data_IF_345248720262
#
_entry.id   IF_345248720262
#
_cell.length_a   1.000
_cell.length_b   1.000
_cell.length_c   1.000
_cell.angle_alpha   90.00
_cell.angle_beta   90.00
_cell.angle_gamma   90.00
#
_symmetry.space_group_name_H-M   'P 1'
#
loop_
_entity.id
_entity.type
_entity.pdbx_description
1 polymer ?
#
# COMPACT_ATOMS: atom_id res chain seq x y z
N UNK A 1 28.25 7.63 -16.94
CA UNK A 1 26.75 6.85 -17.50
C UNK A 1 26.14 7.31 -18.69
N UNK A 2 25.73 6.88 -19.39
CA UNK A 2 24.90 7.05 -20.55
C UNK A 2 23.50 6.85 -19.87
N UNK A 3 22.31 7.63 -20.41
CA UNK A 3 21.11 7.74 -20.05
C UNK A 3 20.51 7.57 -21.61
N UNK A 4 19.82 5.98 -21.49
CA UNK A 4 18.20 6.73 -22.24
C UNK A 4 17.10 7.18 -22.03
N UNK A 5 16.12 8.07 -22.38
CA UNK A 5 14.66 7.88 -21.82
C UNK A 5 13.98 8.28 -22.46
N UNK A 6 12.75 7.90 -22.70
CA UNK A 6 11.89 6.94 -23.87
C UNK A 6 10.33 7.49 -23.40
N UNK A 7 10.13 8.85 -23.67
CA UNK A 7 8.74 9.47 -22.85
C UNK A 7 9.12 10.78 -22.67
N UNK A 8 8.90 11.49 -24.12
CA UNK A 8 9.13 13.13 -23.40
C UNK A 8 8.32 14.14 -23.08
N UNK A 9 6.79 13.57 -22.86
CA UNK A 9 5.69 13.84 -22.53
C UNK A 9 6.10 15.34 -21.09
N UNK A 10 4.76 15.59 -20.82
CA UNK A 10 5.33 16.85 -19.81
C UNK A 10 6.15 16.31 -18.62
N UNK A 11 6.04 15.55 -18.07
CA UNK A 11 6.75 14.96 -16.72
C UNK A 11 8.07 14.44 -17.50
N UNK A 12 8.23 13.18 -18.84
CA UNK A 12 9.47 12.75 -19.30
C UNK A 12 10.42 14.00 -19.73
N UNK A 13 10.51 15.07 -20.43
CA UNK A 13 11.56 15.94 -20.75
C UNK A 13 11.61 16.78 -19.59
N UNK A 14 11.33 16.63 -18.20
CA UNK A 14 11.61 17.90 -17.67
C UNK A 14 12.59 16.99 -16.73
N UNK A 15 12.03 15.40 -16.24
CA UNK A 15 12.89 14.42 -15.63
C UNK A 15 14.29 14.47 -16.42
N UNK A 16 14.22 14.28 -17.45
CA UNK A 16 14.95 13.92 -18.64
C UNK A 16 16.11 14.93 -18.40
N UNK A 17 15.78 16.25 -18.96
CA UNK A 17 16.68 17.37 -18.36
C UNK A 17 17.54 17.71 -17.65
N UNK A 18 16.80 17.29 -16.36
CA UNK A 18 17.65 17.03 -14.68
C UNK A 18 18.74 16.49 -15.00
N UNK A 19 18.38 15.23 -15.23
CA UNK A 19 19.18 14.24 -15.45
C UNK A 19 20.32 14.79 -16.37
N UNK A 20 20.23 15.21 -17.56
CA UNK A 20 21.14 15.89 -17.99
C UNK A 20 22.09 16.91 -17.76
N UNK A 21 21.27 17.28 -16.54
CA UNK A 21 22.67 18.30 -15.77
C UNK A 21 24.08 17.28 -15.16
N UNK A 22 23.87 16.10 -15.42
CA UNK A 22 24.78 15.54 -14.90
C UNK A 22 25.25 14.05 -15.76
N UNK A 23 24.89 13.85 -16.58
CA UNK A 23 24.89 12.43 -17.21
C UNK A 23 24.39 12.80 -18.72
N UNK A 24 25.03 12.01 -19.73
CA UNK A 24 24.90 12.02 -21.05
C UNK A 24 23.68 11.33 -21.51
N UNK A 25 22.38 12.04 -21.91
CA UNK A 25 21.15 11.98 -21.77
C UNK A 25 20.66 12.08 -23.36
N UNK A 26 20.15 10.71 -23.64
CA UNK A 26 19.42 10.85 -25.21
C UNK A 26 18.13 10.41 -24.92
N UNK A 27 17.43 11.04 -25.47
CA UNK A 27 15.74 11.16 -25.16
C UNK A 27 14.98 10.56 -26.27
N UNK A 28 14.20 10.06 -26.43
CA UNK A 28 12.99 9.60 -28.10
C UNK A 28 11.38 10.31 -27.46
N UNK A 29 11.01 10.64 -28.29
CA UNK A 29 9.21 10.80 -27.92
C UNK A 29 8.75 10.22 -29.76
N UNK A 30 7.60 9.99 -29.63
CA UNK A 30 6.91 10.16 -31.03
C UNK A 30 6.49 11.16 -31.35
N UNK A 31 6.23 12.25 -30.69
CA UNK A 31 6.02 13.32 -31.00
C UNK A 31 7.52 14.33 -30.87
N UNK A 32 8.10 15.16 -31.87
CA UNK A 32 8.72 16.06 -32.15
C UNK A 32 9.22 17.25 -30.96
N UNK A 33 10.29 16.82 -30.32
CA UNK A 33 10.47 17.45 -28.68
C UNK A 33 11.91 18.42 -29.18
N UNK A 34 12.53 19.08 -28.41
CA UNK A 34 13.77 20.01 -28.73
C UNK A 34 13.57 20.16 -27.37
N UNK A 35 15.14 20.40 -27.22
CA UNK A 35 15.73 20.66 -25.60
C UNK A 35 17.06 20.97 -26.09
N UNK A 36 17.74 21.98 -24.91
CA UNK A 36 19.44 22.31 -25.21
C UNK A 36 20.08 21.43 -24.43
N UNK A 37 19.28 20.93 -22.95
CA UNK A 37 19.72 20.17 -22.16
C UNK A 37 20.52 18.92 -22.46
N UNK A 38 19.74 18.06 -23.34
CA UNK A 38 19.73 16.79 -23.82
C UNK A 38 19.75 16.82 -25.18
N UNK A 39 20.52 15.22 -25.65
CA UNK A 39 20.31 15.20 -27.04
C UNK A 39 18.78 14.09 -26.83
N UNK A 40 18.29 14.89 -28.64
CA UNK A 40 17.13 14.28 -29.09
C UNK A 40 17.36 13.43 -30.50
N UNK A 41 16.93 11.84 -30.10
CA UNK A 41 17.06 10.99 -30.83
C UNK A 41 15.76 10.84 -31.59
N UNK A 42 16.29 10.01 -33.15
CA UNK A 42 14.94 9.95 -34.22
C UNK A 42 14.46 9.05 -34.17
N UNK A 43 14.93 7.85 -33.44
CA UNK A 43 14.39 6.58 -33.35
C UNK A 43 14.50 5.92 -31.67
N UNK A 44 14.25 5.08 -31.67
CA UNK A 44 14.09 4.37 -29.76
C UNK A 44 15.67 3.36 -29.59
N UNK A 45 15.62 3.04 -31.02
CA UNK A 45 17.26 2.58 -31.23
C UNK A 45 18.27 3.36 -31.03
N UNK A 46 18.11 4.69 -31.12
CA UNK A 46 19.08 5.74 -30.95
C UNK A 46 19.46 6.14 -29.69
N UNK A 47 17.97 5.70 -28.73
CA UNK A 47 17.70 6.36 -27.20
C UNK A 47 18.02 4.76 -26.41
N UNK A 48 18.40 3.75 -26.67
CA UNK A 48 18.24 2.82 -26.13
C UNK A 48 19.94 2.02 -26.57
N UNK A 49 20.66 1.86 -27.75
CA UNK A 49 22.04 1.35 -27.92
C UNK A 49 22.99 2.29 -27.27
N UNK A 50 23.56 1.63 -26.31
CA UNK A 50 24.84 2.23 -25.71
C UNK A 50 24.80 2.79 -24.49
N UNK A 51 23.30 2.42 -24.38
CA UNK A 51 23.15 3.43 -22.91
C UNK A 51 23.25 2.43 -21.55
N UNK A 52 23.60 2.86 -20.09
CA UNK A 52 23.86 2.18 -19.25
C UNK A 52 22.26 1.49 -18.57
N UNK A 53 21.75 2.94 -18.62
CA UNK A 53 20.20 3.06 -18.27
C UNK A 53 18.83 3.56 -18.96
N UNK A 54 17.60 3.13 -18.83
CA UNK A 54 16.83 3.62 -20.21
C UNK A 54 15.65 3.45 -19.00
N UNK A 55 15.38 5.10 -19.18
CA UNK A 55 14.11 5.14 -18.28
C UNK A 55 12.79 5.26 -19.47
N UNK A 56 11.70 4.98 -18.94
CA UNK A 56 10.23 4.84 -19.58
C UNK A 56 9.07 5.69 -18.76
N UNK A 57 8.92 6.53 -19.36
CA UNK A 57 7.93 7.64 -18.83
C UNK A 57 6.62 8.01 -19.99
N UNK A 58 6.33 6.64 -20.82
CA UNK A 58 5.13 6.71 -21.65
C UNK A 58 3.72 6.59 -20.79
N UNK A 59 2.72 6.68 -21.62
CA UNK A 59 1.35 7.22 -21.03
C UNK A 59 0.60 5.70 -20.83
N UNK A 60 0.12 5.67 -19.29
CA UNK A 60 -0.87 4.27 -19.13
C UNK A 60 -2.44 5.13 -19.27
N UNK A 61 -2.69 5.78 -20.21
CA UNK A 61 -4.06 6.56 -20.45
C UNK A 61 -5.36 5.75 -20.45
N UNK A 62 -6.09 6.06 -19.35
CA UNK A 62 -7.70 6.23 -19.37
C UNK A 62 -8.39 6.49 -20.51
N UNK A 63 -9.48 5.55 -20.03
CA UNK A 63 -10.47 6.50 -21.41
C UNK A 63 -11.11 7.46 -21.20
N UNK A 64 -10.84 8.57 -22.34
CA UNK A 64 -11.28 10.00 -21.74
C UNK A 64 -12.45 10.10 -20.95
N UNK A 65 -13.91 9.39 -21.18
CA UNK A 65 -14.93 9.24 -20.31
C UNK A 65 -14.48 9.61 -18.63
N UNK A 66 -13.79 8.52 -18.12
CA UNK A 66 -13.27 8.63 -16.82
C UNK A 66 -12.10 9.83 -16.11
N UNK A 67 -12.00 11.04 -16.86
CA UNK A 67 -10.93 11.71 -16.58
C UNK A 67 -11.30 12.87 -15.51
N UNK A 68 -12.93 12.00 -14.98
CA UNK A 68 -13.83 12.49 -13.52
C UNK A 68 -14.17 14.62 -13.81
N UNK A 69 -13.92 14.74 -14.83
CA UNK A 69 -14.21 16.21 -15.45
C UNK A 69 -15.84 16.22 -15.58
N UNK A 70 -16.36 15.01 -15.43
CA UNK A 70 -17.98 14.55 -15.65
C UNK A 70 -18.25 13.17 -14.17
N UNK A 71 -19.40 13.43 -14.14
CA UNK A 71 -19.87 12.04 -13.25
C UNK A 71 -19.80 10.79 -13.19
N UNK A 72 -19.00 10.21 -12.84
CA UNK A 72 -18.04 8.69 -13.45
C UNK A 72 -18.46 7.85 -12.49
N UNK A 73 -19.31 7.63 -11.42
CA UNK A 73 -19.69 6.47 -10.56
C UNK A 73 -20.18 5.72 -10.66
N UNK A 74 -21.23 6.26 -11.83
CA UNK A 74 -22.08 5.24 -12.38
C UNK A 74 -21.79 4.17 -13.21
N UNK A 75 -20.57 4.63 -14.12
CA UNK A 75 -19.78 3.91 -14.66
C UNK A 75 -19.56 2.39 -14.84
N UNK A 76 -19.32 1.52 -15.15
CA UNK A 76 -18.60 0.37 -15.07
C UNK A 76 -16.73 0.67 -14.39
N UNK A 77 -16.47 -0.24 -13.44
CA UNK A 77 -14.93 -0.17 -13.31
C UNK A 77 -14.18 -0.48 -14.35
N UNK A 78 -12.79 -0.07 -14.64
CA UNK A 78 -12.07 -0.18 -15.58
C UNK A 78 -10.59 -0.09 -15.52
N UNK A 79 -9.92 -0.61 -15.71
CA UNK A 79 -8.59 -0.33 -15.64
C UNK A 79 -7.79 0.79 -16.66
N UNK A 80 -6.40 1.08 -16.02
CA UNK A 80 -5.90 1.90 -17.23
C UNK A 80 -5.67 1.15 -18.65
N UNK A 81 -4.99 1.66 -19.80
CA UNK A 81 -4.92 0.87 -21.08
C UNK A 81 -3.03 0.66 -21.10
N UNK A 82 -2.76 -0.49 -21.14
CA UNK A 82 -1.22 -0.73 -20.61
C UNK A 82 -0.33 -1.02 -22.69
N UNK A 83 -1.75 -0.72 -23.17
CA UNK A 83 -0.92 -0.85 -24.83
C UNK A 83 0.45 -0.44 -25.32
N UNK A 84 0.36 1.01 -25.04
CA UNK A 84 1.44 1.67 -25.28
C UNK A 84 2.92 1.63 -24.44
N UNK A 85 2.80 1.25 -22.69
CA UNK A 85 3.60 0.91 -22.27
C UNK A 85 4.37 -0.36 -23.02
N UNK A 86 3.45 -1.63 -23.44
CA UNK A 86 3.63 -3.00 -23.97
C UNK A 86 4.57 -2.86 -25.35
N UNK A 87 3.90 -1.73 -26.20
CA UNK A 87 4.69 -1.94 -27.37
C UNK A 87 6.16 -1.12 -27.20
N UNK A 88 6.00 0.01 -26.68
CA UNK A 88 7.21 0.36 -25.94
C UNK A 88 8.57 -0.41 -25.52
N UNK A 89 7.62 -0.83 -24.38
CA UNK A 89 8.60 -2.49 -23.99
C UNK A 89 9.40 -3.36 -25.14
N UNK A 90 8.64 -3.54 -25.97
CA UNK A 90 9.00 -4.40 -27.08
C UNK A 90 9.81 -3.83 -27.62
N UNK A 91 9.78 -2.69 -28.04
CA UNK A 91 10.01 -2.07 -29.15
C UNK A 91 11.75 -1.79 -28.56
N UNK A 92 11.88 -1.31 -27.35
CA UNK A 92 12.90 -1.47 -26.82
C UNK A 92 13.57 -2.98 -26.28
N UNK A 93 13.07 -4.05 -26.18
CA UNK A 93 13.96 -5.17 -26.58
C UNK A 93 14.53 -5.54 -27.00
N UNK A 94 14.11 -5.00 -28.50
CA UNK A 94 14.84 -5.23 -29.82
C UNK A 94 15.94 -4.47 -30.10
N UNK A 95 16.29 -3.66 -29.09
CA UNK A 95 18.12 -3.04 -29.61
C UNK A 95 18.32 -3.09 -28.07
N UNK A 96 17.80 -3.46 -26.74
CA UNK A 96 18.11 -3.69 -25.52
C UNK A 96 18.87 -5.09 -25.26
N UNK A 97 19.75 -5.11 -24.41
CA UNK A 97 21.14 -6.42 -23.94
C UNK A 97 20.91 -6.17 -22.68
N UNK A 98 20.97 -7.28 -22.37
CA UNK A 98 21.48 -7.95 -20.56
C UNK A 98 22.46 -7.09 -19.85
N UNK A 99 23.13 -6.23 -20.33
CA UNK A 99 24.02 -5.41 -19.51
C UNK A 99 23.12 -4.13 -18.82
N UNK A 100 22.10 -3.80 -19.61
CA UNK A 100 21.19 -2.59 -19.88
C UNK A 100 20.35 -2.77 -18.64
N UNK A 101 19.88 -1.72 -17.81
CA UNK A 101 18.69 -1.45 -17.52
C UNK A 101 17.57 -0.78 -17.68
N UNK A 102 16.48 -1.02 -17.56
CA UNK A 102 15.09 -0.49 -18.27
C UNK A 102 14.52 -0.38 -17.26
N UNK A 103 14.10 1.25 -16.91
CA UNK A 103 13.67 1.56 -15.57
C UNK A 103 11.97 1.76 -15.72
N UNK A 104 10.97 1.26 -15.51
CA UNK A 104 9.53 2.20 -15.82
C UNK A 104 9.56 2.61 -14.95
N UNK A 105 8.77 4.28 -15.34
CA UNK A 105 8.21 4.85 -14.50
C UNK A 105 6.44 4.88 -14.28
N UNK A 106 5.92 4.77 -15.52
CA UNK A 106 4.33 4.92 -15.83
C UNK A 106 3.93 4.13 -14.71
N UNK A 107 2.77 4.88 -14.42
CA UNK A 107 1.86 4.34 -13.23
C UNK A 107 0.73 3.33 -13.83
N UNK A 108 0.65 2.15 -12.66
CA UNK A 108 0.35 0.85 -13.04
C UNK A 108 -0.23 0.32 -12.00
N UNK A 109 -1.42 -0.24 -11.81
CA UNK A 109 -1.88 -1.31 -10.83
C UNK A 109 -1.16 -2.58 -10.21
N UNK A 110 -1.16 -2.86 -8.47
CA UNK A 110 0.10 -3.93 -8.43
C UNK A 110 -0.72 -5.21 -9.39
N UNK A 111 0.63 -6.04 -9.68
CA UNK A 111 0.31 -6.87 -10.06
C UNK A 111 0.94 -6.68 -11.88
N UNK A 112 0.35 -5.36 -12.32
CA UNK A 112 0.70 -5.62 -14.05
C UNK A 112 2.07 -6.02 -14.40
N UNK A 113 2.82 -5.05 -13.56
CA UNK A 113 4.33 -5.54 -14.07
C UNK A 113 4.44 -6.88 -14.13
N UNK A 114 4.57 -7.68 -12.98
CA UNK A 114 4.46 -9.38 -12.72
C UNK A 114 3.86 -9.76 -14.16
N UNK A 115 3.00 -9.90 -14.20
CA UNK A 115 1.75 -10.06 -14.60
C UNK A 115 1.41 -9.99 -16.48
N UNK A 116 1.62 -8.60 -16.53
CA UNK A 116 1.69 -8.03 -17.98
C UNK A 116 2.96 -7.40 -18.61
N UNK A 117 3.51 -6.95 -18.21
CA UNK A 117 4.19 -6.08 -18.49
C UNK A 117 5.96 -7.18 -18.60
N UNK A 118 6.95 -7.31 -17.73
CA UNK A 118 7.76 -8.11 -18.09
C UNK A 118 8.11 -8.77 -19.46
N UNK A 119 7.25 -9.87 -19.47
CA UNK A 119 7.10 -10.60 -21.11
C UNK A 119 7.49 -9.97 -21.79
N UNK A 120 7.33 -8.47 -22.36
CA UNK A 120 7.78 -7.89 -23.19
C UNK A 120 9.34 -7.26 -22.94
N UNK A 121 9.97 -7.49 -21.88
CA UNK A 121 11.42 -6.94 -21.97
C UNK A 121 12.10 -8.21 -21.38
N UNK A 122 12.24 -8.93 -21.76
CA UNK A 122 13.12 -9.96 -21.40
C UNK A 122 14.42 -10.07 -22.06
N UNK A 123 15.37 -9.26 -22.93
CA UNK A 123 16.18 -9.34 -22.60
C UNK A 123 17.17 -8.06 -22.14
N UNK A 124 16.51 -7.56 -21.11
CA UNK A 124 17.30 -6.38 -20.44
C UNK A 124 17.33 -6.88 -18.80
N UNK A 125 17.76 -6.20 -18.09
CA UNK A 125 17.79 -6.03 -16.40
C UNK A 125 16.45 -5.22 -16.28
N UNK A 126 15.31 -5.35 -15.32
CA UNK A 126 14.40 -4.50 -15.22
C UNK A 126 13.69 -4.16 -13.84
N UNK A 127 13.63 -2.82 -13.39
CA UNK A 127 13.52 -2.05 -12.23
C UNK A 127 12.24 -1.36 -13.09
N UNK A 128 10.89 -1.23 -11.90
CA UNK A 128 9.60 -0.15 -11.71
C UNK A 128 10.22 0.89 -10.61
N UNK A 129 9.88 2.00 -10.99
CA UNK A 129 10.26 3.18 -10.20
C UNK A 129 9.51 4.77 -10.23
N UNK A 130 8.12 4.06 -10.12
CA UNK A 130 7.34 5.24 -10.12
C UNK A 130 7.37 6.45 -9.32
N UNK A 131 7.25 7.61 -10.08
CA UNK A 131 7.35 8.68 -9.39
C UNK A 131 6.10 9.63 -8.68
N UNK A 132 6.61 9.86 -7.36
CA UNK A 132 5.51 11.06 -6.93
C UNK A 132 5.58 12.37 -7.06
N UNK A 133 5.86 13.06 -8.54
CA UNK A 133 5.73 13.78 -9.03
C UNK A 133 4.70 14.75 -9.25
N UNK A 134 4.17 16.24 -8.75
CA UNK A 134 3.42 16.95 -9.03
C UNK A 134 3.17 17.76 -10.54
N UNK A 135 2.39 17.88 -10.86
CA UNK A 135 2.55 18.67 -12.75
C UNK A 135 2.51 20.44 -11.66
N UNK A 136 3.53 21.09 -12.44
CA UNK A 136 3.72 22.19 -12.49
C UNK A 136 4.86 22.36 -11.41
N UNK A 137 5.47 21.13 -10.94
CA UNK A 137 6.80 21.19 -10.51
C UNK A 137 7.77 20.26 -10.00
N UNK A 138 7.46 19.74 -11.01
CA UNK A 138 8.02 18.50 -11.81
C UNK A 138 9.53 18.41 -11.33
N UNK A 139 10.52 19.58 -12.14
CA UNK A 139 11.88 19.85 -11.75
C UNK A 139 12.10 19.49 -10.47
N UNK A 140 11.38 20.60 -9.62
CA UNK A 140 11.83 20.31 -7.93
C UNK A 140 11.88 19.00 -7.32
N UNK A 141 10.60 18.71 -7.85
CA UNK A 141 9.64 17.07 -7.15
C UNK A 141 10.99 16.17 -7.31
N UNK A 142 11.53 16.18 -8.97
CA UNK A 142 12.45 15.49 -9.30
C UNK A 142 14.38 14.90 -8.31
N UNK A 143 14.49 16.44 -7.86
CA UNK A 143 15.08 16.17 -7.22
C UNK A 143 15.18 16.48 -5.33
N UNK A 144 14.16 16.68 -5.22
CA UNK A 144 13.39 17.06 -4.05
C UNK A 144 12.66 16.23 -3.45
N UNK A 145 12.24 15.09 -3.69
CA UNK A 145 11.36 13.98 -3.35
C UNK A 145 11.29 13.16 -2.02
N UNK A 146 9.65 13.18 -1.41
CA UNK A 146 9.69 12.37 0.09
C UNK A 146 10.34 11.55 0.11
N UNK A 147 10.12 10.40 -1.10
CA UNK A 147 10.83 9.27 -1.33
C UNK A 147 11.03 8.89 -2.80
N UNK A 148 12.50 7.74 -2.75
CA UNK A 148 12.27 7.29 -4.04
C UNK A 148 11.76 5.58 -4.14
N UNK A 149 11.06 5.31 -4.83
CA UNK A 149 10.37 4.19 -4.95
C UNK A 149 10.87 2.93 -5.47
N UNK A 150 11.48 2.02 -5.44
CA UNK A 150 12.18 1.00 -6.08
C UNK A 150 11.79 -0.67 -6.37
N UNK A 151 11.15 -0.90 -7.35
CA UNK A 151 10.61 -2.26 -6.93
C UNK A 151 11.44 -3.03 -8.59
N UNK A 152 11.78 -4.13 -7.62
CA UNK A 152 12.58 -5.47 -8.08
C UNK A 152 12.02 -6.33 -8.45
N UNK A 153 12.17 -7.40 -8.77
CA UNK A 153 11.83 -8.99 -8.78
C UNK A 153 11.40 -9.69 -7.80
N UNK A 154 12.42 -9.49 -6.78
CA UNK A 154 12.37 -10.15 -5.37
C UNK A 154 12.63 -9.44 -4.27
N UNK A 155 12.37 -7.62 -4.68
CA UNK A 155 12.72 -7.03 -3.45
C UNK A 155 14.17 -7.08 -2.67
N UNK A 156 14.89 -6.98 -3.72
CA UNK A 156 16.29 -7.25 -3.29
C UNK A 156 17.09 -5.57 -3.42
N UNK A 157 17.80 -5.33 -2.18
CA UNK A 157 17.93 -4.35 -2.23
C UNK A 157 19.84 -3.82 -2.86
N UNK A 158 20.03 -5.20 -3.46
CA UNK A 158 21.30 -5.19 -4.03
C UNK A 158 21.53 -5.23 -5.54
N UNK A 159 22.21 -5.20 -6.31
CA UNK A 159 22.07 -5.00 -7.59
C UNK A 159 21.72 -4.20 -8.08
N UNK A 160 20.60 -3.97 -8.94
CA UNK A 160 20.42 -2.80 -9.90
C UNK A 160 19.58 -2.10 -8.96
N UNK A 161 19.14 -2.52 -7.69
CA UNK A 161 18.16 -0.86 -6.63
C UNK A 161 19.14 -0.54 -6.02
N UNK A 162 20.41 -1.17 -6.17
CA UNK A 162 21.66 -0.19 -5.28
C UNK A 162 22.18 0.87 -6.64
N UNK A 163 22.23 0.44 -7.65
CA UNK A 163 23.15 1.15 -8.98
C UNK A 163 21.72 2.30 -9.24
N UNK A 164 20.54 1.99 -9.05
CA UNK A 164 19.76 3.23 -9.35
C UNK A 164 19.64 4.18 -8.35
N UNK A 165 20.06 3.29 -6.73
CA UNK A 165 19.55 4.45 -5.54
C UNK A 165 21.29 4.90 -5.91
N UNK A 166 22.11 4.68 -6.18
CA UNK A 166 23.31 5.19 -6.16
C UNK A 166 23.10 6.31 -7.61
N UNK A 167 22.59 6.10 -8.67
CA UNK A 167 22.24 7.04 -9.62
C UNK A 167 21.54 8.23 -9.24
N UNK A 168 20.36 8.26 -8.44
CA UNK A 168 19.38 8.77 -7.73
C UNK A 168 20.00 9.98 -6.25
N UNK A 169 20.96 9.36 -5.32
CA UNK A 169 21.90 9.89 -4.86
C UNK A 169 22.38 11.02 -5.60
N UNK A 170 22.91 10.53 -6.50
CA UNK A 170 23.79 11.95 -7.03
C UNK A 170 23.06 12.88 -7.62
N UNK A 171 21.72 12.91 -7.96
CA UNK A 171 21.01 13.86 -8.80
C UNK A 171 20.10 14.97 -7.29
N UNK A 172 19.72 14.06 -5.96
CA UNK A 172 18.80 14.45 -5.29
C UNK A 172 19.34 15.86 -4.48
N UNK A 173 18.81 16.80 -4.36
CA UNK A 173 19.17 18.08 -3.53
C UNK A 173 18.82 17.77 -2.12
N UNK A 174 17.74 17.12 -1.37
CA UNK A 174 17.06 16.71 -0.77
C UNK A 174 18.20 15.36 0.02
N UNK A 175 17.76 14.96 0.96
CA UNK A 175 17.93 13.19 1.74
C UNK A 175 16.80 12.50 1.63
N UNK A 176 15.76 12.07 0.67
CA UNK A 176 14.71 11.14 0.48
C UNK A 176 15.06 9.55 1.34
N UNK A 177 14.07 9.40 1.52
CA UNK A 177 14.01 7.90 1.97
C UNK A 177 13.79 6.92 0.86
N UNK A 178 14.82 5.89 0.67
CA UNK A 178 14.84 4.96 -0.81
C UNK A 178 14.00 4.00 0.03
N UNK A 179 12.89 3.32 -0.88
CA UNK A 179 12.09 2.16 -0.52
C UNK A 179 12.14 1.07 -1.41
N UNK A 180 13.19 0.31 -1.10
CA UNK A 180 12.95 -0.85 -2.15
C UNK A 180 11.70 -1.96 -1.47
N UNK A 181 11.54 -2.74 -2.15
CA UNK A 181 10.28 -3.66 -2.50
C UNK A 181 10.60 -4.39 -4.02
N UNK A 182 9.50 -5.26 -3.76
CA UNK A 182 8.86 -6.37 -5.18
C UNK A 182 8.01 -5.33 -6.22
N UNK A 183 8.19 -5.13 -7.00
CA UNK A 183 7.72 -4.93 -8.31
C UNK A 183 5.90 -4.38 -7.99
N UNK A 184 5.14 -5.62 -7.46
CA UNK A 184 3.76 -5.76 -6.82
C UNK A 184 3.50 -4.53 -5.55
N UNK A 185 4.58 -4.15 -4.41
CA UNK A 185 4.96 -3.68 -3.20
C UNK A 185 5.25 -1.65 -4.01
N UNK A 186 6.10 -2.08 -4.86
CA UNK A 186 6.56 -0.64 -5.92
C UNK A 186 4.95 0.40 -6.62
N UNK A 187 4.46 -0.67 -6.84
CA UNK A 187 3.23 -0.37 -7.19
C UNK A 187 2.16 0.02 -6.62
N UNK A 188 2.05 -0.72 -5.29
CA UNK A 188 1.03 -0.84 -4.09
C UNK A 188 1.40 0.77 -3.78
N UNK A 189 2.62 0.89 -3.17
CA UNK A 189 2.83 2.19 -2.94
C UNK A 189 2.55 3.43 -3.67
N UNK A 190 2.77 3.21 -4.83
CA UNK A 190 2.24 4.27 -5.79
C UNK A 190 0.75 4.97 -5.99
N UNK A 191 -0.08 3.65 -5.63
CA UNK A 191 -1.43 4.04 -6.23
C UNK A 191 -2.09 4.41 -4.58
N UNK A 192 -1.97 3.32 -3.74
CA UNK A 192 -2.15 3.52 -2.60
C UNK A 192 -1.61 5.60 -2.11
N UNK A 193 -0.40 5.85 -2.23
CA UNK A 193 -0.65 7.05 -1.77
C UNK A 193 -1.49 8.52 -2.61
N UNK A 194 -1.75 8.06 -3.95
CA UNK A 194 -3.03 8.84 -4.12
C UNK A 194 -4.17 8.88 -3.62
N UNK A 195 -4.13 7.66 -3.46
CA UNK A 195 -5.97 7.31 -2.79
C UNK A 195 -5.95 8.00 -0.75
N UNK A 196 -4.79 7.77 -0.53
CA UNK A 196 -4.71 8.58 1.27
C UNK A 196 -4.59 9.96 0.87
N UNK A 197 -4.05 10.60 0.07
CA UNK A 197 -4.39 11.87 -0.07
C UNK A 197 -6.05 12.23 -0.58
N UNK A 198 -6.79 11.70 -1.16
CA UNK A 198 -8.02 11.64 -1.52
C UNK A 198 -8.74 11.19 -0.64
N UNK A 199 -8.62 10.62 0.22
CA UNK A 199 -9.64 10.10 1.78
C UNK A 199 -9.40 11.17 2.32
N UNK A 200 -7.91 11.70 2.51
CA UNK A 200 -7.70 12.85 3.52
C UNK A 200 -8.53 14.58 2.93
N UNK A 201 -8.58 14.47 1.85
CA UNK A 201 -9.19 15.52 1.34
C UNK A 201 -10.81 15.47 1.12
N UNK A 202 -11.82 13.58 0.92
CA UNK A 202 -12.70 13.86 0.96
C UNK A 202 -13.60 13.89 2.48
N UNK A 203 -12.39 13.73 3.34
CA UNK A 203 -12.85 13.81 5.18
C UNK A 203 -12.93 15.26 5.34
N UNK A 204 -11.76 16.39 5.45
CA UNK A 204 -11.48 17.47 5.14
C UNK A 204 -12.81 18.51 4.82
N UNK A 205 -13.12 17.93 3.56
CA UNK A 205 -14.24 18.64 2.69
C UNK A 205 -15.44 18.22 3.21
N UNK A 206 -15.88 16.79 4.10
CA UNK A 206 -17.02 16.62 4.63
C UNK A 206 -17.29 17.26 5.96
N UNK A 207 -16.56 17.73 6.59
CA UNK A 207 -15.99 18.38 7.94
C UNK A 207 -16.43 20.32 7.37
N UNK A 208 -16.04 20.28 6.16
CA UNK A 208 -16.57 21.94 5.42
C UNK A 208 -18.16 21.63 5.16
N UNK A 209 -18.77 20.92 4.44
CA UNK A 209 -20.34 20.94 4.52
C UNK A 209 -20.67 20.48 5.74
N UNK A 210 -20.80 20.23 6.36
CA UNK A 210 -21.27 19.69 8.00
C UNK A 210 -20.97 21.59 8.37
N UNK A 211 -20.27 22.33 8.89
CA UNK A 211 -19.86 23.80 9.12
C UNK A 211 -21.32 24.44 8.27
N UNK A 212 -21.34 24.50 7.09
CA UNK A 212 -22.12 25.10 6.40
C UNK A 212 -23.77 24.69 6.79
N UNK A 213 -24.05 23.54 6.77
CA UNK A 213 -25.40 23.37 7.12
C UNK A 213 -25.64 23.40 8.75
N UNK A 214 -24.44 23.14 8.90
CA UNK A 214 -25.12 23.15 11.14
C UNK A 214 -24.88 24.53 11.44
N UNK A 215 -24.22 25.36 10.75
CA UNK A 215 -23.60 26.73 11.57
C UNK A 215 -23.20 26.32 12.84
N UNK A 216 -22.41 28.10 13.33
CA UNK A 216 -21.60 28.34 14.19
C UNK A 216 -20.54 27.20 14.22
N UNK A 217 -19.73 26.85 13.57
CA UNK A 217 -18.41 26.13 12.75
C UNK A 217 -17.55 26.89 12.28
N UNK A 218 -16.43 27.36 12.67
CA UNK A 218 -15.33 28.07 11.56
C UNK A 218 -14.55 26.58 10.90
N UNK A 219 -14.55 26.07 9.88
CA UNK A 219 -13.89 24.38 9.81
C UNK A 219 -12.24 24.73 9.42
N UNK A 220 -11.66 26.01 9.17
CA UNK A 220 -10.15 26.04 9.69
C UNK A 220 -9.64 25.67 11.00
N UNK A 221 -10.61 26.20 11.94
CA UNK A 221 -10.44 25.52 13.48
C UNK A 221 -10.23 24.67 13.15
N UNK A 222 -11.34 23.64 13.13
CA UNK A 222 -11.68 22.52 13.20
C UNK A 222 -9.98 21.46 12.20
N UNK A 223 -10.05 21.65 11.26
CA UNK A 223 -8.78 21.11 10.25
C UNK A 223 -7.58 21.45 10.75
N UNK A 224 -7.18 22.84 11.22
CA UNK A 224 -6.05 23.63 12.03
C UNK A 224 -5.30 22.39 13.06
N UNK A 225 -6.74 22.11 14.00
CA UNK A 225 -6.48 21.30 14.84
C UNK A 225 -6.55 19.63 15.13
N UNK A 226 -6.94 19.34 13.95
CA UNK A 226 -6.10 17.95 13.25
C UNK A 226 -5.19 17.92 12.68
N UNK A 227 -4.97 18.85 11.75
CA UNK A 227 -3.25 18.72 11.00
C UNK A 227 -2.51 19.27 12.03
N UNK A 228 -2.53 19.77 12.98
CA UNK A 228 -1.54 20.07 14.02
C UNK A 228 -1.55 18.83 15.09
N UNK A 229 -2.18 18.10 15.01
CA UNK A 229 -2.49 16.42 16.17
C UNK A 229 -1.43 15.50 15.55
N UNK A 230 0.35 16.03 15.65
CA UNK A 230 1.40 15.23 15.18
C UNK A 230 1.59 13.95 15.89
N UNK A 231 0.81 13.68 17.04
CA UNK A 231 1.10 12.57 18.13
C UNK A 231 0.74 10.80 17.01
N UNK A 232 -0.87 11.25 17.29
CA UNK A 232 -2.06 10.16 16.19
C UNK A 232 -1.97 10.39 15.16
N UNK A 233 -2.38 11.61 14.67
CA UNK A 233 -3.19 11.78 13.22
C UNK A 233 -2.00 11.90 12.18
N UNK A 234 -1.64 13.04 12.57
CA UNK A 234 0.02 13.35 11.73
C UNK A 234 1.08 12.10 12.09
N UNK A 235 1.02 11.61 11.84
CA UNK A 235 2.15 10.50 12.93
C UNK A 235 2.08 9.10 11.89
N UNK A 236 2.88 8.46 12.35
CA UNK A 236 3.59 6.95 11.62
C UNK A 236 2.10 5.89 12.54
N UNK A 237 1.18 6.28 13.71
CA UNK A 237 0.44 5.36 14.25
C UNK A 237 -0.22 5.04 13.45
N UNK A 238 -0.91 4.23 13.65
CA UNK A 238 -1.96 3.60 12.54
C UNK A 238 -2.00 3.63 11.26
N UNK A 239 -0.56 3.44 11.26
CA UNK A 239 -0.24 3.29 9.49
C UNK A 239 0.19 1.75 9.54
N UNK A 240 -0.35 1.18 10.54
CA UNK A 240 0.45 -0.50 10.75
C UNK A 240 -1.07 -1.28 10.61
N UNK A 241 -0.89 -2.09 9.44
CA UNK A 241 -1.83 -3.25 9.28
C UNK A 241 -1.91 -4.51 10.06
N UNK A 242 -3.30 -4.94 10.20
CA UNK A 242 -3.40 -5.71 11.37
C UNK A 242 -5.04 -6.08 11.46
N UNK A 243 -5.51 -5.76 12.71
CA UNK A 243 -6.71 -5.30 13.16
C UNK A 243 -7.34 -4.33 12.78
N UNK A 244 -8.75 -4.17 12.89
CA UNK A 244 -9.30 -3.37 12.56
C UNK A 244 -9.78 -2.01 13.89
N UNK A 245 -10.74 -0.73 13.45
CA UNK A 245 -10.38 -0.10 14.63
C UNK A 245 -11.43 -0.09 15.43
N UNK A 246 -10.90 -0.48 17.04
CA UNK A 246 -11.24 -0.88 17.80
C UNK A 246 -11.77 -0.09 19.37
N UNK A 247 -12.27 -0.71 20.37
CA UNK A 247 -13.14 0.16 21.28
C UNK A 247 -14.33 1.00 21.04
N UNK A 248 -14.80 1.85 22.14
CA UNK A 248 -16.43 2.49 22.38
C UNK A 248 -16.19 3.51 21.52
N UNK A 249 -15.61 4.07 21.15
CA UNK A 249 -14.44 5.37 20.66
C UNK A 249 -15.62 5.35 19.06
N UNK A 250 -14.81 4.37 18.08
CA UNK A 250 -14.79 4.52 16.87
C UNK A 250 -15.70 4.07 15.72
N UNK A 251 -16.43 2.77 16.32
CA UNK A 251 -17.65 2.76 15.81
C UNK A 251 -19.28 3.59 16.20
N UNK A 252 -19.09 3.59 17.59
CA UNK A 252 -19.82 4.56 18.20
C UNK A 252 -19.75 6.37 17.48
N UNK A 253 -19.04 6.70 17.09
CA UNK A 253 -18.72 8.12 16.70
C UNK A 253 -19.35 7.96 15.32
N UNK A 254 -18.22 7.14 14.70
CA UNK A 254 -19.12 6.81 13.10
C UNK A 254 -20.76 6.84 12.76
N UNK A 255 -21.38 5.92 13.66
CA UNK A 255 -22.80 5.66 13.47
C UNK A 255 -23.55 6.81 13.96
N UNK A 256 -22.75 7.89 14.89
CA UNK A 256 -23.66 9.04 14.94
C UNK A 256 -23.21 10.14 14.26
N UNK A 257 -22.03 10.07 13.39
CA UNK A 257 -21.55 10.94 11.88
C UNK A 257 -22.43 10.51 11.14
N UNK A 258 -22.92 9.08 10.87
CA UNK A 258 -23.70 8.51 9.92
C UNK A 258 -25.22 9.33 9.82
N UNK A 259 -25.90 9.61 11.15
CA UNK A 259 -26.58 10.65 11.74
C UNK A 259 -27.16 12.17 11.35
N UNK A 260 -25.64 12.29 11.63
CA UNK A 260 -25.82 14.05 11.21
C UNK A 260 -25.82 14.15 9.99
N UNK A 261 -24.80 13.41 9.08
CA UNK A 261 -24.64 13.08 7.78
C UNK A 261 -25.79 13.58 7.12
N UNK A 262 -26.75 12.45 7.66
CA UNK A 262 -28.30 12.38 7.15
C UNK A 262 -29.24 13.14 7.66
N UNK A 263 -29.15 14.13 8.62
CA UNK A 263 -29.95 14.99 9.08
C UNK A 263 -29.78 16.33 8.89
N UNK A 264 -28.70 16.67 8.66
CA UNK A 264 -28.38 17.80 7.64
C UNK A 264 -27.96 17.66 6.07
N UNK A 265 -28.70 16.59 5.58
CA UNK A 265 -28.93 15.88 3.89
C UNK A 265 -27.79 16.83 3.07
N UNK A 266 -26.54 15.99 3.50
CA UNK A 266 -25.30 16.11 2.84
C UNK A 266 -25.22 15.27 1.19
N UNK A 267 -26.31 14.55 0.94
CA UNK A 267 -26.77 13.16 -0.13
C UNK A 267 -25.51 12.69 -0.42
N UNK A 268 -24.59 12.52 0.90
CA UNK A 268 -23.53 11.26 0.94
C UNK A 268 -23.08 11.16 2.00
N UNK A 269 -22.42 10.04 2.42
CA UNK A 269 -22.26 9.45 3.60
C UNK A 269 -20.79 8.68 3.36
N UNK A 270 -19.44 9.59 3.77
CA UNK A 270 -18.28 8.82 4.02
C UNK A 270 -18.11 8.17 5.42
N UNK A 271 -19.28 7.94 6.28
CA UNK A 271 -18.83 7.20 7.61
C UNK A 271 -19.54 6.07 7.18
N UNK A 272 -20.51 5.67 6.44
CA UNK A 272 -21.47 4.67 6.20
C UNK A 272 -19.63 3.29 5.22
N UNK A 273 -19.10 3.92 4.75
CA UNK A 273 -17.83 3.84 3.83
C UNK A 273 -16.98 2.82 4.83
N UNK A 274 -16.20 3.65 5.66
CA UNK A 274 -15.75 3.67 7.01
C UNK A 274 -16.07 1.85 7.45
N UNK A 275 -17.73 2.18 7.82
CA UNK A 275 -17.96 1.09 8.76
C UNK A 275 -18.10 0.22 8.35
N UNK A 276 -18.95 0.51 6.53
CA UNK A 276 -18.62 -1.10 5.92
C UNK A 276 -17.24 -2.06 5.55
N UNK A 277 -16.60 -0.79 4.95
CA UNK A 277 -15.07 -1.69 5.22
C UNK A 277 -14.90 -1.93 6.39
N UNK A 278 -14.98 -1.88 7.17
CA UNK A 278 -14.52 -2.32 8.92
C UNK A 278 -15.47 -3.75 8.92
N UNK A 279 -16.40 -4.06 8.58
CA UNK A 279 -17.17 -5.31 8.76
C UNK A 279 -16.74 -6.02 7.78
N UNK A 280 -16.52 -5.30 6.43
CA UNK A 280 -16.60 -6.34 5.49
C UNK A 280 -14.77 -7.15 5.69
N UNK A 281 -13.54 -6.31 6.27
CA UNK A 281 -12.90 -6.95 6.57
C UNK A 281 -12.67 -7.92 7.53
N UNK A 282 -13.22 -7.75 8.65
CA UNK A 282 -13.94 -8.33 9.40
C UNK A 282 -13.78 -9.87 9.16
N UNK A 283 -15.68 -9.67 8.37
CA UNK A 283 -15.73 -10.87 7.43
C UNK A 283 -14.32 -11.52 6.79
N UNK A 284 -13.79 -10.75 5.61
CA UNK A 284 -13.27 -11.67 5.35
C UNK A 284 -11.60 -12.06 6.33
N UNK A 285 -11.39 -11.88 6.88
CA UNK A 285 -10.89 -12.48 8.28
C UNK A 285 -10.90 -13.61 8.90
N UNK A 286 -12.57 -13.55 9.09
CA UNK A 286 -13.31 -14.92 9.92
C UNK A 286 -13.82 -16.02 8.32
N UNK A 287 -14.00 -15.10 7.18
CA UNK A 287 -13.71 -16.73 5.77
C UNK A 287 -12.84 -17.40 6.09
N UNK A 288 -11.07 -16.84 6.07
CA UNK A 288 -9.86 -17.01 6.01
C UNK A 288 -9.50 -17.86 6.77
N UNK A 289 -10.16 -17.67 8.18
CA UNK A 289 -10.16 -18.86 9.35
C UNK A 289 -10.63 -19.94 9.10
N UNK A 290 -11.77 -19.49 8.85
CA UNK A 290 -12.87 -21.06 8.60
C UNK A 290 -12.17 -21.99 7.25
N UNK A 291 -12.08 -20.91 6.24
CA UNK A 291 -11.16 -22.19 5.26
C UNK A 291 -10.06 -22.98 5.48
N UNK A 292 -9.36 -22.48 6.72
CA UNK A 292 -8.13 -23.28 7.14
C UNK A 292 -9.08 -24.21 8.32
N UNK A 293 -9.94 -24.07 8.63
CA UNK A 293 -10.63 -24.80 9.61
C UNK A 293 -11.00 -26.02 8.85
N UNK A 294 -11.60 -25.92 8.32
CA UNK A 294 -12.53 -26.81 6.76
C UNK A 294 -11.46 -27.81 6.08
N UNK A 295 -10.40 -27.55 6.00
CA UNK A 295 -9.07 -28.10 5.79
C UNK A 295 -8.37 -29.33 6.46
N UNK A 296 -8.16 -28.41 7.89
CA UNK A 296 -7.75 -29.17 9.09
C UNK A 296 -8.59 -29.63 10.21
N UNK A 297 -9.91 -29.40 10.15
CA UNK A 297 -10.61 -29.27 11.07
C UNK A 297 -10.37 -29.21 12.77
N UNK A 298 -9.00 -28.48 12.69
CA UNK A 298 -8.62 -27.67 13.97
C UNK A 298 -9.80 -26.71 14.57
N UNK A 299 -9.33 -26.62 15.80
CA UNK A 299 -10.91 -25.27 16.24
C UNK A 299 -9.73 -23.86 16.20
N UNK A 300 -10.66 -23.14 15.78
CA UNK A 300 -10.22 -21.33 16.22
C UNK A 300 -10.19 -21.08 17.79
N UNK A 301 -8.76 -20.45 18.00
CA UNK A 301 -8.35 -19.73 19.08
C UNK A 301 -8.46 -18.52 18.62
N UNK A 302 -9.36 -17.36 19.50
CA UNK A 302 -9.09 -15.89 19.05
C UNK A 302 -8.32 -15.51 20.27
N UNK A 303 -7.05 -15.11 20.18
CA UNK A 303 -6.06 -14.69 21.25
C UNK A 303 -6.17 -13.48 21.43
N UNK A 304 -7.18 -13.08 22.50
CA UNK A 304 -7.08 -11.53 22.53
C UNK A 304 -8.71 -11.33 22.35
N UNK A 305 -10.04 -11.05 23.45
CA UNK A 305 -11.70 -10.95 23.38
C UNK A 305 -11.85 -9.50 23.38
N UNK A 306 -11.15 -9.00 24.30
CA UNK A 306 -10.92 -7.03 24.55
C UNK A 306 -10.72 -6.60 23.30
N UNK A 307 -11.06 -5.33 23.31
CA UNK A 307 -10.71 -4.52 22.65
C UNK A 307 -9.46 -3.93 22.25
N UNK A 308 -8.42 -4.23 23.34
CA UNK A 308 -6.74 -4.23 22.87
C UNK A 308 -6.10 -4.84 24.10
N UNK A 309 -4.96 -5.07 24.30
CA UNK A 309 -3.63 -6.13 25.10
C UNK A 309 -4.23 -4.91 26.54
N UNK A 310 -4.44 -5.59 27.68
CA UNK A 310 -4.45 -5.25 28.86
C UNK A 310 -5.44 -4.45 29.27
N UNK A 311 -6.63 -4.85 29.09
CA UNK A 311 -7.65 -4.54 29.21
C UNK A 311 -8.41 -5.34 29.10
N UNK A 312 -9.81 -5.22 30.17
CA UNK A 312 -11.00 -6.22 30.26
C UNK A 312 -12.18 -5.37 29.67
N UNK A 313 -12.21 -4.74 29.18
CA UNK A 313 -13.47 -3.72 28.17
C UNK A 313 -13.68 -4.46 26.54
N UNK A 314 -14.74 -5.14 26.60
CA UNK A 314 -14.76 -5.53 25.37
C UNK A 314 -15.96 -4.93 23.86
N UNK A 315 -16.46 -4.00 24.49
CA UNK A 315 -17.17 -3.21 23.39
C UNK A 315 -17.01 -2.63 22.57
N UNK A 316 -16.70 -2.55 21.20
CA UNK A 316 -16.41 -2.26 19.73
C UNK A 316 -15.00 -3.36 19.84
N UNK A 317 -15.02 -4.16 20.70
CA UNK A 317 -14.00 -5.24 20.19
C UNK A 317 -13.97 -5.43 19.01
N UNK A 318 -12.86 -5.29 18.21
CA UNK A 318 -12.84 -6.34 16.38
C UNK A 318 -12.96 -7.65 16.50
N UNK A 319 -11.99 -8.93 17.65
CA UNK A 319 -12.46 -9.83 17.62
C UNK A 319 -13.52 -10.62 17.59
N UNK A 320 -14.74 -9.89 18.72
CA UNK A 320 -16.04 -10.08 18.41
C UNK A 320 -16.69 -9.77 17.37
N UNK A 321 -16.78 -8.77 16.49
CA UNK A 321 -16.79 -8.74 15.22
C UNK A 321 -16.50 -9.78 14.10
N UNK A 322 -15.31 -10.26 14.37
CA UNK A 322 -14.37 -11.45 13.49
C UNK A 322 -15.50 -12.80 14.25
N UNK A 323 -15.74 -12.61 15.45
CA UNK A 323 -16.42 -14.04 16.04
C UNK A 323 -17.83 -14.36 15.35
N UNK A 324 -18.50 -13.16 15.51
CA UNK A 324 -19.63 -12.92 15.08
C UNK A 324 -19.93 -13.92 13.68
N UNK A 325 -18.70 -13.20 12.29
CA UNK A 325 -18.98 -13.73 11.19
C UNK A 325 -18.36 -15.24 11.25
N UNK A 326 -17.67 -15.21 12.19
CA UNK A 326 -17.52 -17.20 12.78
C UNK A 326 -18.69 -17.79 13.05
N UNK A 327 -19.33 -17.40 13.57
CA UNK A 327 -20.54 -17.93 14.07
C UNK A 327 -21.61 -18.12 12.96
N UNK A 328 -21.82 -16.75 12.20
CA UNK A 328 -22.65 -17.01 10.77
C UNK A 328 -22.45 -17.91 10.16
N UNK A 329 -20.72 -18.45 9.58
CA UNK A 329 -20.10 -19.48 8.87
C UNK A 329 -20.30 -20.74 9.83
N UNK A 330 -20.96 -21.02 10.77
CA UNK A 330 -20.69 -22.62 11.59
C UNK A 330 -19.39 -22.92 11.62
N UNK A 331 -18.46 -21.94 12.45
CA UNK A 331 -17.02 -22.31 12.42
C UNK A 331 -16.85 -22.57 14.15
N UNK A 332 -16.16 -23.69 14.98
CA UNK A 332 -15.56 -23.74 15.85
C UNK A 332 -14.61 -23.08 16.61
N UNK A 333 -15.10 -22.19 17.54
CA UNK A 333 -13.76 -20.94 17.70
C UNK A 333 -14.31 -20.51 19.42
N UNK A 334 -12.86 -20.26 20.05
CA UNK A 334 -13.32 -19.99 21.23
C UNK A 334 -12.46 -18.62 21.60
N UNK A 335 -12.35 -17.38 22.39
CA UNK A 335 -12.20 -16.94 22.55
C UNK A 335 -10.60 -17.05 23.67
N UNK A 336 -9.53 -16.45 23.79
CA UNK A 336 -8.65 -16.75 24.89
C UNK A 336 -8.04 -15.72 24.89
N UNK A 337 -8.27 -14.70 26.33
CA UNK A 337 -8.10 -13.50 27.19
C UNK A 337 -8.04 -13.89 28.05
N UNK A 338 -6.69 -13.72 29.28
CA UNK A 338 -6.57 -13.64 30.75
C UNK A 338 -7.60 -12.68 31.19
N UNK A 339 -7.58 -11.12 30.55
CA UNK A 339 -8.21 -10.29 31.12
C UNK A 339 -9.73 -10.06 31.36
N UNK A 340 -10.29 -10.70 30.41
CA UNK A 340 -11.75 -11.41 30.42
C UNK A 340 -12.49 -12.66 31.15
N UNK A 341 -10.98 -13.23 31.77
CA UNK A 341 -10.73 -14.83 32.52
C UNK A 341 -11.55 -16.02 31.11
N UNK A 342 -11.58 -15.68 29.91
CA UNK A 342 -11.02 -16.36 28.68
C UNK A 342 -9.92 -17.15 28.78
N UNK A 343 -9.67 -18.18 29.73
CA UNK A 343 -8.61 -18.98 29.84
C UNK A 343 -8.75 -20.51 29.24
N UNK A 344 -7.26 -20.85 28.75
CA UNK A 344 -7.43 -22.34 28.38
C UNK A 344 -6.30 -22.95 29.27
N UNK A 345 -6.29 -24.79 29.80
CA UNK A 345 -5.60 -24.99 30.28
C UNK A 345 -4.72 -26.14 29.39
N UNK A 346 -3.28 -25.95 29.86
CA UNK A 346 -2.62 -26.98 28.98
C UNK A 346 -2.62 -26.41 27.37
N UNK A 347 -1.53 -26.98 26.61
CA UNK A 347 -1.20 -26.90 25.36
C UNK A 347 -2.14 -27.37 24.60
N UNK A 348 -2.97 -26.40 23.47
CA UNK A 348 -4.10 -27.01 22.87
C UNK A 348 -3.56 -27.05 21.04
N UNK A 349 -3.95 -28.12 20.01
CA UNK A 349 -3.71 -27.85 18.85
C UNK A 349 -4.57 -27.32 18.11
N UNK A 350 -4.29 -26.08 17.55
CA UNK A 350 -5.60 -25.28 17.11
C UNK A 350 -5.15 -24.23 16.06
N UNK A 351 -6.04 -23.10 15.57
CA UNK A 351 -5.80 -22.29 14.82
C UNK A 351 -5.77 -21.09 15.84
N UNK A 352 -4.40 -20.52 16.13
CA UNK A 352 -4.61 -19.70 17.28
C UNK A 352 -4.51 -18.25 16.22
N UNK A 353 -5.56 -17.16 16.04
CA UNK A 353 -5.67 -16.15 15.47
C UNK A 353 -4.87 -15.17 16.50
N UNK A 354 -3.96 -14.35 16.36
CA UNK A 354 -3.49 -13.31 17.27
C UNK A 354 -4.03 -12.07 17.26
N UNK A 355 -5.62 -11.57 17.58
CA UNK A 355 -6.29 -10.45 17.85
C UNK A 355 -5.03 -9.50 18.45
N UNK A 356 -4.47 -9.99 19.56
CA UNK A 356 -3.99 -8.43 20.39
C UNK A 356 -2.54 -8.58 19.94
N UNK A 357 -1.89 -7.39 19.33
CA UNK A 357 -0.74 -7.25 19.23
C UNK A 357 0.11 -6.66 20.53
N UNK A 358 1.10 -7.82 20.91
CA UNK A 358 2.08 -7.29 22.55
C UNK A 358 3.26 -6.22 22.30
N UNK A 359 3.44 -6.30 20.86
CA UNK A 359 5.08 -5.77 20.66
C UNK A 359 4.80 -4.06 20.45
N UNK A 360 3.26 -3.73 20.17
CA UNK A 360 2.60 -2.52 20.16
C UNK A 360 2.47 -1.97 21.29
N UNK A 361 3.50 -0.78 21.77
CA UNK A 361 3.03 -0.25 23.12
C UNK A 361 2.25 0.82 23.04
N UNK A 362 1.42 0.77 24.13
CA UNK A 362 0.26 1.71 24.00
C UNK A 362 0.19 2.53 24.52
N UNK A 363 1.62 2.95 25.53
CA UNK A 363 1.94 3.84 26.27
C UNK A 363 2.90 4.97 26.28
N UNK A 364 2.63 6.05 26.76
CA UNK A 364 3.67 6.70 26.91
C UNK A 364 5.14 6.21 27.21
N UNK A 365 5.64 5.08 27.76
CA UNK A 365 6.85 4.49 28.50
C UNK A 365 7.51 4.25 27.38
N UNK A 366 7.18 3.58 25.96
CA UNK A 366 7.72 3.05 25.36
C UNK A 366 8.70 1.51 25.31
N UNK A 367 8.42 1.14 26.93
CA UNK A 367 8.50 -0.28 26.70
C UNK A 367 8.18 -1.68 25.91
N UNK A 368 8.67 -2.02 24.87
CA UNK A 368 8.47 -3.53 24.21
C UNK A 368 8.05 -4.91 25.21
N UNK A 369 7.04 -5.27 25.50
CA UNK A 369 6.83 -6.60 26.49
C UNK A 369 7.29 -7.46 25.48
N UNK A 370 7.77 -8.65 26.10
CA UNK A 370 7.84 -10.12 25.45
C UNK A 370 6.48 -11.01 24.44
N UNK A 371 6.47 -11.26 23.36
CA UNK A 371 4.85 -11.73 22.91
C UNK A 371 5.41 -13.24 23.87
N UNK A 372 4.14 -13.00 24.83
CA UNK A 372 3.64 -13.73 25.57
C UNK A 372 2.01 -14.79 24.23
N UNK A 373 2.08 -15.60 24.27
CA UNK A 373 0.74 -15.90 23.85
C UNK A 373 -0.22 -16.30 24.69
N UNK A 374 -1.40 -16.24 24.72
CA UNK A 374 -2.47 -16.25 25.69
C UNK A 374 -2.80 -17.64 25.77
N UNK A 375 -2.15 -18.72 25.07
CA UNK A 375 -2.07 -19.71 25.31
C UNK A 375 -1.14 -20.61 25.05
N UNK A 376 -0.68 -22.03 25.30
CA UNK A 376 0.58 -23.22 25.36
C UNK A 376 0.55 -23.84 23.81
N UNK A 377 1.04 -23.58 23.03
CA UNK A 377 0.66 -24.62 21.51
C UNK A 377 1.36 -25.60 21.69
N UNK A 378 0.30 -26.67 20.80
CA UNK A 378 1.07 -28.06 20.90
C UNK A 378 1.11 -28.05 19.61
N UNK A 379 1.72 -28.97 18.96
CA UNK A 379 2.35 -29.22 17.74
C UNK A 379 1.30 -29.61 17.01
N UNK A 380 1.69 -29.27 15.79
CA UNK A 380 0.33 -29.55 14.56
C UNK A 380 -0.53 -28.49 14.65
N UNK A 381 -0.50 -27.25 15.78
CA UNK A 381 -1.15 -26.06 15.81
C UNK A 381 -0.54 -25.07 14.75
N UNK A 382 -1.46 -23.88 14.21
CA UNK A 382 -1.43 -23.16 12.70
C UNK A 382 -1.41 -21.70 13.61
N UNK A 383 -0.72 -20.78 13.59
CA UNK A 383 -0.69 -19.70 14.09
C UNK A 383 -0.80 -18.48 12.79
N UNK A 384 -2.11 -17.73 12.67
CA UNK A 384 -2.47 -16.91 11.54
C UNK A 384 -1.95 -15.12 12.68
N UNK A 385 -1.08 -15.05 12.42
CA UNK A 385 -1.12 -13.35 12.76
C UNK A 385 -0.84 -12.20 11.96
N UNK A 386 -2.13 -11.31 12.05
CA UNK A 386 -1.99 -10.03 11.04
C UNK A 386 -1.08 -8.91 11.55
N UNK A 387 -0.47 -9.02 12.19
CA UNK A 387 0.91 -8.22 12.96
C UNK A 387 2.49 -8.38 12.34
N UNK A 388 2.14 -9.78 11.69
CA UNK A 388 3.59 -10.31 10.78
C UNK A 388 4.43 -10.50 12.15
N UNK A 389 5.04 -10.49 13.04
CA UNK A 389 5.44 -10.30 14.38
C UNK A 389 6.05 -11.73 15.05
N UNK A 390 4.96 -12.65 15.08
CA UNK A 390 5.21 -13.59 15.51
C UNK A 390 5.87 -15.05 14.91
N UNK A 391 7.02 -15.44 15.42
CA UNK A 391 8.15 -16.67 15.32
C UNK A 391 8.00 -17.95 16.07
N UNK A 392 8.30 -18.60 15.42
CA UNK A 392 7.85 -19.84 16.38
C UNK A 392 9.64 -20.79 16.39
N UNK A 393 10.27 -21.60 17.27
CA UNK A 393 11.45 -21.94 16.93
C UNK A 393 11.02 -23.64 16.83
N UNK A 394 9.56 -24.46 17.55
CA UNK A 394 9.34 -25.32 16.91
C UNK A 394 8.56 -25.02 15.46
N UNK A 395 9.29 -26.04 14.64
CA UNK A 395 9.12 -26.12 13.33
C UNK A 395 7.52 -27.14 12.75
N UNK A 396 7.06 -27.72 13.90
CA UNK A 396 5.85 -28.28 14.18
C UNK A 396 4.92 -27.50 14.15
N UNK A 397 5.12 -26.50 14.41
CA UNK A 397 4.32 -25.44 14.49
C UNK A 397 3.96 -23.99 12.98
N UNK A 398 3.30 -23.77 12.28
CA UNK A 398 2.81 -23.67 10.74
C UNK A 398 2.39 -21.93 11.80
N UNK A 399 2.96 -21.04 11.54
CA UNK A 399 3.32 -19.69 11.37
C UNK A 399 2.55 -18.85 9.58
N UNK A 400 1.70 -18.18 9.77
CA UNK A 400 0.99 -18.05 8.51
C UNK A 400 1.01 -16.33 9.11
N UNK A 401 1.58 -15.30 8.57
CA UNK A 401 1.68 -14.18 8.16
C UNK A 401 0.73 -13.32 7.90
N UNK A 402 -0.48 -13.38 8.02
CA UNK A 402 -1.80 -12.76 7.17
C UNK A 402 -1.20 -10.91 6.46
N UNK A 403 -1.75 -10.93 5.06
CA UNK A 403 -0.89 -9.83 4.62
C UNK A 403 0.43 -9.81 4.15
N UNK A 404 1.20 -10.87 4.41
CA UNK A 404 2.62 -11.66 4.15
C UNK A 404 2.93 -12.23 2.79
N UNK A 405 2.94 -11.91 1.74
CA UNK A 405 2.61 -13.82 0.46
C UNK A 405 3.86 -13.45 -0.06
N UNK A 406 4.71 -12.84 0.33
CA UNK A 406 6.18 -12.75 -0.80
C UNK A 406 6.68 -13.56 -0.79
N UNK A 407 6.64 -14.42 0.11
CA UNK A 407 7.70 -16.22 0.52
C UNK A 407 6.81 -17.21 0.42
N UNK A 408 5.59 -17.30 0.44
CA UNK A 408 4.84 -18.56 0.23
C UNK A 408 4.55 -18.66 -1.15
N UNK A 409 4.97 -19.76 -1.65
CA UNK A 409 4.75 -20.96 -2.69
C UNK A 409 3.62 -20.68 -2.68
N UNK A 410 3.05 -20.69 -3.84
CA UNK A 410 1.34 -20.93 -4.65
C UNK A 410 1.09 -22.16 -4.17
N UNK A 411 0.79 -22.66 -3.35
CA UNK A 411 0.31 -24.07 -2.87
C UNK A 411 -0.96 -24.19 -3.77
N UNK A 412 -0.36 -25.14 -4.77
CA UNK A 412 -1.61 -25.71 -5.91
C UNK A 412 -2.57 -26.11 -5.05
#
# INVERSE_FOLDING_TARGET
>A
MKVGFIGLGKLGLSCAEVMGEKYDVTGYDIYPRQSNKIKIATSVKDAVEGKDIIFVAVQTPHDPIYDGSQPITHLPNKDFNYEIVKSTLGSINHHATENQLVVLISTVLPGTVRNELRQHISGARFIYNPYLIAMGSVEWDMVNPEMVIIGTEDGSETGDAKLLTDFYKSLMQNNPRYVVGTWDEAESIKIFYNTFISAKIGLVNMIQDVAMINGNINVDVVTDALASSTIRIMSPKYMKAGMGDAGPCHPRDNIALRFLAERLGLGYDLFDAIMSAREIQARNIAKYLKNIQDVTELPIYILGKAYKPDVDFCDGSYSLLIGSYLTDMGATYIYVDPMTNDVVDGPAECIAFLAHNRTVTYGYSGEQKPQELYVELAPGSIVVDPWRQFTSDDARIKVIHYGNTRLQPLQD
#
